data_IF_981814430058
#
_entry.id   IF_981814430058
#
_cell.length_a   1.000
_cell.length_b   1.000
_cell.length_c   1.000
_cell.angle_alpha   90.00
_cell.angle_beta   90.00
_cell.angle_gamma   90.00
#
_symmetry.space_group_name_H-M   'P 1'
#
loop_
_entity.id
_entity.type
_entity.pdbx_description
1 polymer ?
#
# COMPACT_ATOMS: atom_id res chain seq x y z
N UNK A 1 38.81 -23.09 -10.15
CA UNK A 1 38.46 -21.96 -10.67
C UNK A 1 37.21 -21.23 -9.69
N UNK A 2 37.72 -20.52 -8.89
CA UNK A 2 36.62 -19.77 -7.81
C UNK A 2 35.75 -18.66 -8.36
N UNK A 3 34.88 -18.86 -8.73
CA UNK A 3 34.27 -17.92 -9.22
C UNK A 3 33.68 -16.00 -8.41
N UNK A 4 34.30 -15.04 -8.90
CA UNK A 4 34.44 -13.94 -8.06
C UNK A 4 33.47 -14.16 -6.94
N UNK A 5 33.46 -13.51 -5.99
CA UNK A 5 32.29 -13.80 -4.64
C UNK A 5 31.16 -12.66 -5.43
N UNK A 6 31.25 -11.74 -6.06
CA UNK A 6 30.25 -10.95 -6.64
C UNK A 6 29.30 -10.88 -7.57
N UNK A 7 29.79 -12.05 -8.13
CA UNK A 7 28.52 -12.14 -9.81
C UNK A 7 27.51 -13.00 -9.10
N UNK A 8 27.54 -14.00 -8.30
CA UNK A 8 26.23 -14.97 -7.77
C UNK A 8 25.00 -14.28 -7.09
N UNK A 9 25.42 -12.67 -6.24
CA UNK A 9 24.27 -12.34 -5.86
C UNK A 9 24.21 -10.66 -5.73
N UNK A 10 22.62 -10.56 -6.23
CA UNK A 10 22.19 -8.79 -6.30
C UNK A 10 22.16 -8.19 -5.01
N UNK A 11 22.01 -6.84 -5.38
CA UNK A 11 21.64 -6.10 -4.30
C UNK A 11 20.28 -5.41 -4.86
N UNK A 12 19.22 -5.12 -3.58
CA UNK A 12 17.93 -4.04 -3.53
C UNK A 12 18.35 -2.99 -2.95
N UNK A 13 18.10 -1.88 -3.20
CA UNK A 13 17.89 -0.77 -2.34
C UNK A 13 16.41 -0.47 -2.65
N UNK A 14 15.94 -1.31 -1.50
CA UNK A 14 14.32 -1.31 -0.85
C UNK A 14 13.69 0.28 -0.64
N UNK A 15 13.04 1.20 -1.05
CA UNK A 15 12.07 2.26 -0.45
C UNK A 15 10.70 2.28 -0.16
N UNK A 16 10.11 1.84 1.01
CA UNK A 16 9.29 2.15 1.14
C UNK A 16 8.46 2.76 2.42
N UNK A 17 7.28 2.53 2.42
CA UNK A 17 6.84 3.68 3.50
C UNK A 17 6.93 5.17 3.40
N UNK A 18 7.26 5.90 2.20
CA UNK A 18 7.56 6.73 2.23
C UNK A 18 6.89 7.41 0.68
N UNK A 19 6.99 8.41 0.90
CA UNK A 19 5.66 9.14 -0.82
C UNK A 19 7.06 9.18 -2.27
N UNK A 20 6.37 9.07 -3.72
CA UNK A 20 7.81 9.38 -4.55
C UNK A 20 6.91 11.07 -4.80
N UNK A 21 8.07 12.38 -4.91
CA UNK A 21 6.81 13.67 -4.79
C UNK A 21 7.84 14.46 -5.57
N UNK A 22 7.35 15.67 -6.49
CA UNK A 22 7.90 16.43 -6.81
C UNK A 22 9.07 17.18 -5.82
N UNK A 23 10.03 17.86 -5.83
CA UNK A 23 11.06 18.93 -5.86
C UNK A 23 11.17 20.08 -6.54
N UNK A 24 10.57 21.43 -5.45
CA UNK A 24 10.41 22.63 -5.59
C UNK A 24 12.12 23.42 -5.10
N UNK A 25 12.57 23.82 -6.48
CA UNK A 25 11.74 24.67 -7.32
C UNK A 25 12.13 23.76 -9.09
N UNK A 26 12.79 22.60 -8.91
CA UNK A 26 13.64 22.07 -10.15
C UNK A 26 12.26 20.81 -10.59
N UNK A 27 11.31 20.72 -10.13
CA UNK A 27 9.93 19.44 -10.39
C UNK A 27 10.36 18.22 -10.57
N UNK A 28 11.57 17.62 -10.49
CA UNK A 28 12.01 17.11 -10.23
C UNK A 28 11.62 15.52 -8.90
N UNK A 29 10.92 14.34 -9.29
CA UNK A 29 10.73 13.56 -8.50
C UNK A 29 11.53 13.07 -7.68
N UNK A 30 11.28 13.13 -6.21
CA UNK A 30 12.20 12.27 -5.05
C UNK A 30 11.41 11.45 -4.52
N UNK A 31 11.83 10.37 -3.40
CA UNK A 31 11.63 10.06 -2.60
C UNK A 31 11.64 10.72 -1.23
N UNK A 32 10.67 10.33 -0.31
CA UNK A 32 10.53 11.52 0.43
C UNK A 32 9.62 10.56 1.88
N UNK A 33 10.79 10.73 3.03
CA UNK A 33 10.57 9.66 4.20
C UNK A 33 10.50 8.48 3.83
N UNK A 34 9.51 7.27 4.64
CA UNK A 34 9.71 6.22 4.72
C UNK A 34 11.02 5.41 5.23
N UNK A 35 10.78 4.28 4.71
CA UNK A 35 12.44 3.69 4.68
C UNK A 35 13.30 3.15 3.88
N UNK A 36 14.85 3.30 3.85
CA UNK A 36 15.23 2.70 2.87
C UNK A 36 16.14 1.33 3.47
N UNK A 37 16.33 0.27 3.03
CA UNK A 37 17.37 -0.99 3.22
C UNK A 37 17.82 -1.72 1.74
N UNK A 38 18.83 -2.27 2.45
CA UNK A 38 19.38 -3.45 1.14
C UNK A 38 18.93 -5.04 1.03
N UNK A 39 18.17 -5.28 0.68
CA UNK A 39 18.34 -6.81 0.39
C UNK A 39 19.21 -7.31 -0.88
N UNK A 40 19.96 -8.18 0.01
CA UNK A 40 20.76 -8.89 -1.10
C UNK A 40 20.03 -10.40 -1.39
N UNK A 41 19.93 -10.81 -2.79
CA UNK A 41 19.33 -12.40 -3.36
C UNK A 41 20.53 -12.59 -4.15
N UNK A 42 20.36 -13.99 -4.71
CA UNK A 42 20.74 -14.53 -5.44
C UNK A 42 20.26 -14.04 -6.78
N UNK A 43 21.01 -14.21 -8.14
CA UNK A 43 20.84 -13.76 -9.36
C UNK A 43 19.99 -14.31 -9.54
N UNK A 44 19.33 -15.46 -9.56
CA UNK A 44 18.77 -16.68 -10.18
C UNK A 44 17.10 -16.68 -9.15
N UNK A 45 17.47 -15.64 -7.91
CA UNK A 45 15.74 -15.83 -7.33
C UNK A 45 14.74 -15.73 -8.10
N UNK A 46 13.65 -16.89 -7.64
CA UNK A 46 12.23 -16.58 -8.16
C UNK A 46 11.64 -15.37 -8.03
N UNK A 47 10.62 -14.85 -8.95
CA UNK A 47 9.91 -13.32 -8.80
C UNK A 47 8.82 -13.53 -7.14
N UNK A 48 8.24 -14.57 -7.52
CA UNK A 48 7.81 -15.02 -5.85
C UNK A 48 8.60 -15.10 -4.80
N UNK A 49 9.51 -16.13 -4.62
CA UNK A 49 10.74 -15.53 -3.23
C UNK A 49 11.06 -14.19 -3.31
N UNK A 50 11.62 -13.66 -4.23
CA UNK A 50 11.97 -12.07 -4.08
C UNK A 50 10.68 -11.56 -3.41
N UNK A 51 9.57 -11.81 -4.06
CA UNK A 51 8.33 -11.44 -3.16
C UNK A 51 8.15 -11.51 -1.74
N UNK A 52 8.30 -12.68 -1.34
CA UNK A 52 8.34 -13.71 0.06
C UNK A 52 8.99 -12.39 0.53
N UNK A 53 10.86 -12.64 0.40
CA UNK A 53 11.86 -11.66 1.22
C UNK A 53 11.12 -10.32 1.14
N UNK A 54 11.21 -9.60 0.09
CA UNK A 54 10.54 -8.03 0.45
C UNK A 54 9.34 -8.28 1.35
N UNK A 55 8.78 -9.10 1.63
CA UNK A 55 7.08 -8.88 2.45
C UNK A 55 7.95 -9.39 3.64
N UNK A 56 8.59 -9.87 3.86
CA UNK A 56 9.77 -10.18 5.54
C UNK A 56 10.43 -8.74 5.72
N UNK A 57 10.96 -8.15 4.79
CA UNK A 57 11.55 -6.96 5.04
C UNK A 57 10.75 -5.83 5.51
N UNK A 58 9.53 -5.81 4.76
CA UNK A 58 8.33 -5.25 5.25
C UNK A 58 7.25 -5.33 6.26
N UNK A 59 7.29 -6.35 6.74
CA UNK A 59 6.11 -6.93 7.56
C UNK A 59 4.97 -7.02 6.99
N UNK A 60 4.14 -7.40 5.47
CA UNK A 60 3.52 -7.06 4.88
C UNK A 60 3.82 -7.12 3.29
N UNK A 61 2.47 -7.81 2.91
CA UNK A 61 2.90 -8.05 1.36
C UNK A 61 2.55 -6.97 0.32
N UNK A 62 3.70 -6.73 -0.63
CA UNK A 62 4.10 -5.49 -1.18
C UNK A 62 4.15 -5.85 -2.68
N UNK A 63 3.85 -4.70 -3.42
CA UNK A 63 4.34 -5.12 -5.09
C UNK A 63 5.64 -4.19 -5.55
N UNK A 64 5.94 -4.67 -6.12
CA UNK A 64 7.61 -4.30 -6.59
C UNK A 64 7.31 -3.19 -7.74
N UNK A 65 7.54 -2.20 -7.53
CA UNK A 65 8.35 -1.35 -8.75
C UNK A 65 10.26 -1.10 -8.89
N UNK A 66 10.65 -0.88 -10.05
CA UNK A 66 11.95 -0.49 -9.74
C UNK A 66 12.02 0.30 -10.85
N UNK A 67 13.27 1.13 -10.85
CA UNK A 67 13.98 2.20 -11.84
C UNK A 67 14.80 1.57 -12.60
N UNK A 68 15.28 1.67 -13.52
CA UNK A 68 16.28 1.49 -14.85
C UNK A 68 17.16 2.19 -14.44
N UNK A 69 18.92 1.85 -14.68
CA UNK A 69 19.52 2.12 -14.77
C UNK A 69 19.97 3.75 -15.19
N UNK A 70 19.21 4.02 -16.24
CA UNK A 70 19.04 5.32 -16.68
C UNK A 70 18.24 6.11 -16.62
N UNK A 71 17.09 5.91 -15.82
CA UNK A 71 15.80 6.45 -15.93
C UNK A 71 15.72 7.47 -14.99
N UNK A 72 14.58 8.16 -14.56
CA UNK A 72 14.03 9.01 -13.25
C UNK A 72 13.31 8.46 -12.66
N UNK A 73 12.81 8.93 -11.45
CA UNK A 73 11.62 8.42 -10.36
C UNK A 73 10.19 8.49 -10.68
N UNK A 74 10.10 8.97 -12.55
CA UNK A 74 8.76 8.92 -13.18
C UNK A 74 8.58 7.94 -14.16
N UNK A 75 9.65 7.06 -14.51
CA UNK A 75 9.78 5.80 -15.30
C UNK A 75 9.45 4.71 -14.66
N UNK A 76 9.42 4.25 -13.67
CA UNK A 76 9.68 3.27 -12.93
C UNK A 76 8.75 2.38 -13.21
N UNK A 77 9.45 1.17 -13.56
CA UNK A 77 8.88 -0.60 -14.40
C UNK A 77 7.98 -1.10 -12.86
N UNK A 78 7.62 -1.74 -13.46
CA UNK A 78 6.38 -2.68 -12.34
C UNK A 78 6.98 -4.29 -12.42
N UNK A 79 7.42 -5.17 -11.87
CA UNK A 79 7.94 -6.45 -12.11
C UNK A 79 6.55 -7.40 -11.68
N UNK A 80 6.30 -7.60 -12.26
CA UNK A 80 5.24 -9.22 -11.89
C UNK A 80 5.21 -10.57 -12.35
N UNK A 81 6.79 -10.79 -13.01
CA UNK A 81 6.96 -12.05 -13.59
C UNK A 81 8.41 -12.16 -13.24
N UNK A 82 8.71 -13.91 -13.66
CA UNK A 82 10.47 -13.92 -13.67
C UNK A 82 11.38 -13.10 -14.64
N UNK A 83 10.11 -13.62 -16.16
CA UNK A 83 10.51 -12.47 -17.03
C UNK A 83 11.14 -11.22 -16.82
N UNK A 84 10.19 -10.21 -16.35
CA UNK A 84 10.08 -9.28 -15.79
C UNK A 84 11.50 -8.79 -14.81
N UNK A 85 12.03 -9.70 -14.08
CA UNK A 85 12.79 -9.57 -13.48
C UNK A 85 14.25 -9.80 -14.27
N UNK A 86 14.43 -10.74 -14.77
CA UNK A 86 15.57 -11.28 -15.72
C UNK A 86 16.00 -10.48 -16.48
N UNK A 87 15.07 -9.55 -16.81
CA UNK A 87 15.11 -8.81 -18.07
C UNK A 87 15.45 -7.84 -17.12
N UNK A 88 15.30 -7.09 -16.12
CA UNK A 88 15.36 -5.85 -14.65
C UNK A 88 17.23 -6.47 -14.75
N UNK A 89 17.95 -7.56 -13.74
CA UNK A 89 18.47 -7.85 -13.67
C UNK A 89 19.81 -7.85 -15.30
N UNK A 90 19.48 -8.19 -16.01
CA UNK A 90 20.51 -7.62 -17.61
C UNK A 90 20.50 -6.38 -17.57
N UNK A 91 19.65 -5.34 -17.59
CA UNK A 91 19.92 -4.04 -17.79
C UNK A 91 20.85 -3.10 -17.00
N UNK A 92 20.96 -4.01 -15.47
CA UNK A 92 21.39 -3.32 -14.43
C UNK A 92 23.43 -4.19 -14.78
N UNK A 93 23.30 -5.34 -15.12
CA UNK A 93 24.85 -5.45 -15.44
C UNK A 93 25.12 -5.36 -17.12
N UNK A 94 24.47 -5.07 -17.42
CA UNK A 94 24.89 -4.13 -18.72
C UNK A 94 25.31 -3.05 -18.70
N UNK A 95 24.33 -2.13 -17.51
CA UNK A 95 25.05 -1.11 -16.89
C UNK A 95 26.29 -0.98 -16.34
N UNK A 96 26.65 -2.17 -15.85
CA UNK A 96 27.62 -2.22 -14.77
C UNK A 96 26.92 -1.72 -13.10
N UNK A 97 26.00 -1.76 -13.20
CA UNK A 97 25.43 -0.61 -11.42
C UNK A 97 24.75 -1.51 -11.01
N UNK A 98 25.48 -1.23 -9.53
CA UNK A 98 25.68 -2.11 -8.52
C UNK A 98 24.82 -2.76 -7.57
N UNK A 99 23.52 -1.31 -7.81
CA UNK A 99 22.48 -1.68 -7.10
C UNK A 99 21.03 -1.89 -7.47
N UNK A 100 20.04 -2.50 -7.85
CA UNK A 100 18.47 -2.04 -8.28
C UNK A 100 18.19 -0.98 -7.10
N UNK A 101 17.25 0.34 -8.13
CA UNK A 101 16.82 0.60 -6.91
C UNK A 101 14.93 -0.15 -7.08
N UNK A 102 14.72 0.04 -5.80
CA UNK A 102 13.11 -0.83 -5.64
C UNK A 102 12.46 0.17 -4.84
N UNK A 103 11.49 0.30 -4.98
CA UNK A 103 10.29 0.75 -4.37
C UNK A 103 9.05 0.27 -4.07
N UNK A 104 8.93 -0.11 -2.79
CA UNK A 104 7.89 -1.01 -2.65
C UNK A 104 6.33 -0.43 -2.34
N UNK A 105 5.43 -1.10 -2.58
CA UNK A 105 3.78 -0.25 -3.00
C UNK A 105 3.15 -1.12 -1.89
N UNK A 106 1.89 -0.86 -1.12
CA UNK A 106 0.76 -1.71 -0.66
C UNK A 106 0.25 -2.33 -1.46
N UNK A 107 -0.60 -3.49 -1.50
CA UNK A 107 -0.95 -4.27 -2.52
C UNK A 107 -2.53 -3.42 -2.81
N UNK A 108 -2.77 -3.41 -4.15
CA UNK A 108 -4.05 -2.24 -4.18
C UNK A 108 -5.28 -3.63 -3.96
N UNK A 109 -5.53 -3.02 -2.91
CA UNK A 109 -6.90 -3.82 -2.15
C UNK A 109 -8.21 -4.00 -3.39
N UNK A 110 -8.41 -5.03 -3.89
CA UNK A 110 -9.52 -5.79 -4.36
C UNK A 110 -10.56 -5.07 -3.93
N UNK A 111 -11.08 -4.00 -5.08
CA UNK A 111 -12.82 -3.51 -4.65
C UNK A 111 -13.46 -4.51 -4.44
N UNK A 112 -13.79 -4.99 -2.80
CA UNK A 112 -14.93 -5.67 -2.73
C UNK A 112 -16.50 -4.80 -3.11
N UNK A 113 -17.07 -5.23 -4.25
CA UNK A 113 -18.58 -5.67 -4.40
C UNK A 113 -19.03 -5.20 -3.37
N UNK A 114 -19.91 -4.00 -2.86
CA UNK A 114 -20.69 -3.72 -1.72
C UNK A 114 -22.49 -4.80 -1.92
N UNK A 115 -21.98 -5.45 -0.88
CA UNK A 115 -23.29 -6.09 -0.75
C UNK A 115 -24.88 -5.35 -1.35
N UNK A 116 -25.36 -5.92 -1.56
CA UNK A 116 -26.95 -5.28 -1.82
C UNK A 116 -27.53 -4.76 -0.86
N UNK A 117 -27.82 -4.03 -1.13
CA UNK A 117 -28.67 -3.43 0.55
C UNK A 117 -29.98 -3.85 0.69
N UNK A 118 -30.35 -4.45 2.07
CA UNK A 118 -31.15 -5.22 1.79
C UNK A 118 -32.57 -4.14 2.27
N UNK A 119 -33.56 -4.56 1.23
CA UNK A 119 -35.01 -3.69 1.56
C UNK A 119 -35.59 -4.45 2.67
N UNK A 120 -35.94 -3.34 3.73
CA UNK A 120 -36.53 -3.94 4.85
C UNK A 120 -37.94 -2.95 4.60
N UNK A 121 -38.86 -4.03 4.24
CA UNK A 121 -40.34 -3.69 3.98
C UNK A 121 -41.06 -3.53 5.17
N UNK A 122 -42.16 -2.55 5.27
CA UNK A 122 -42.69 -2.01 6.68
C UNK A 122 -43.32 -3.17 7.74
N UNK A 123 -43.75 -3.22 8.96
CA UNK A 123 -45.42 -2.68 9.38
C UNK A 123 -44.96 -2.55 10.96
N UNK A 124 -45.58 -1.89 11.97
CA UNK A 124 -47.08 -1.01 11.41
C UNK A 124 -47.22 -0.42 12.67
N UNK A 125 -48.10 0.65 12.84
CA UNK A 125 -49.52 1.44 13.68
C UNK A 125 -48.77 1.83 15.03
N UNK A 126 -50.01 3.16 15.20
CA UNK A 126 -50.24 3.81 16.54
C UNK A 126 -49.60 3.71 18.03
N UNK A 127 -49.92 5.01 18.64
CA UNK A 127 -51.06 5.97 18.76
C UNK A 127 -50.89 7.08 19.57
N UNK A 128 -51.54 8.34 19.58
CA UNK A 128 -50.96 9.25 19.63
C UNK A 128 -51.56 10.24 20.95
N UNK A 129 -50.55 11.20 21.57
CA UNK A 129 -50.96 12.30 22.62
C UNK A 129 -50.82 13.64 22.20
N UNK A 130 -52.36 14.57 22.80
CA UNK A 130 -52.49 16.48 22.50
C UNK A 130 -51.65 16.63 23.31
N UNK A 131 -51.17 17.96 23.24
CA UNK A 131 -51.42 19.62 23.85
C UNK A 131 -51.06 20.47 23.20
N UNK A 132 -51.88 21.39 23.01
CA UNK A 132 -51.64 22.98 23.01
C UNK A 132 -50.75 23.37 24.40
N UNK A 133 -49.99 24.65 24.09
CA UNK A 133 -50.15 26.23 23.71
C UNK A 133 -48.65 27.25 24.06
N UNK A 134 -48.50 27.84 23.31
CA UNK A 134 -49.03 29.24 22.68
C UNK A 134 -47.88 29.72 22.20
N UNK A 135 -48.06 31.69 21.66
CA UNK A 135 -47.44 32.52 21.21
C UNK A 135 -45.95 33.05 21.99
N UNK A 136 -45.14 33.64 21.62
CA UNK A 136 -44.48 34.44 21.28
C UNK A 136 -43.43 34.96 19.89
N UNK A 137 -43.29 36.49 19.61
CA UNK A 137 -42.48 36.62 18.28
C UNK A 137 -41.12 37.35 18.72
N UNK A 138 -40.63 37.59 17.72
CA UNK A 138 -39.34 38.13 17.58
C UNK A 138 -38.16 37.37 17.59
N UNK A 139 -36.70 37.63 17.38
CA UNK A 139 -36.11 38.55 15.94
C UNK A 139 -35.04 37.85 15.53
N UNK A 140 -34.67 38.13 14.31
CA UNK A 140 -33.90 38.06 13.01
C UNK A 140 -32.28 37.07 13.82
N UNK A 141 -31.79 36.12 12.96
CA UNK A 141 -30.97 35.84 12.32
C UNK A 141 -31.10 34.65 11.47
N UNK A 142 -31.00 34.37 10.44
CA UNK A 142 -30.70 33.19 9.97
C UNK A 142 -29.28 32.75 9.35
N UNK A 143 -28.63 31.53 10.04
CA UNK A 143 -28.14 30.83 9.87
C UNK A 143 -28.36 29.60 9.69
N UNK A 144 -27.91 28.63 8.61
CA UNK A 144 -28.65 27.13 8.63
C UNK A 144 -27.45 26.47 9.54
N UNK A 145 -27.93 25.30 10.56
CA UNK A 145 -27.18 24.48 11.29
C UNK A 145 -26.24 23.25 10.11
N UNK A 146 -25.43 22.25 10.77
CA UNK A 146 -24.90 21.51 10.61
C UNK A 146 -25.50 20.00 11.01
N UNK A 147 -25.79 19.40 9.99
CA UNK A 147 -26.31 18.14 10.95
C UNK A 147 -25.22 17.34 12.24
N UNK A 148 -25.59 16.33 12.27
CA UNK A 148 -24.80 15.70 14.67
C UNK A 148 -24.17 14.55 14.04
N UNK A 149 -23.09 14.95 13.70
CA UNK A 149 -22.44 13.33 14.02
C UNK A 149 -21.32 13.20 15.15
N UNK A 150 -22.32 12.38 15.77
CA UNK A 150 -21.83 11.99 17.36
C UNK A 150 -20.80 11.26 17.45
N UNK A 151 -19.57 11.78 18.17
CA UNK A 151 -18.60 11.28 18.87
C UNK A 151 -18.97 9.22 19.14
N UNK A 152 -18.32 9.00 19.27
CA UNK A 152 -17.39 8.08 20.26
C UNK A 152 -16.20 7.06 19.92
N UNK A 153 -15.45 6.77 20.37
CA UNK A 153 -13.83 6.03 20.54
C UNK A 153 -14.21 4.31 19.30
N UNK A 154 -13.47 4.14 18.83
CA UNK A 154 -13.46 2.56 18.67
C UNK A 154 -11.72 2.08 18.83
N UNK A 155 -11.62 1.27 20.19
CA UNK A 155 -10.31 0.83 20.28
C UNK A 155 -10.07 -0.10 19.34
N UNK A 156 -8.41 -0.41 19.73
CA UNK A 156 -8.12 -1.29 18.53
C UNK A 156 -8.13 -3.07 18.85
N UNK A 157 -7.75 -3.29 17.74
CA UNK A 157 -7.60 -4.58 17.79
C UNK A 157 -7.97 -6.36 17.04
N UNK A 158 -7.72 -6.78 16.52
CA UNK A 158 -6.87 -7.16 15.62
C UNK A 158 -6.15 -7.71 14.65
N UNK A 159 -5.19 -7.19 13.34
CA UNK A 159 -5.26 -7.40 12.30
C UNK A 159 -4.10 -9.19 12.41
N UNK A 160 -4.41 -10.30 12.34
CA UNK A 160 -3.61 -10.83 12.51
C UNK A 160 -4.77 -12.43 12.44
N UNK A 161 -5.17 -12.87 10.98
CA UNK A 161 -5.27 -13.77 10.66
C UNK A 161 -4.68 -13.94 9.35
N UNK A 162 -4.62 -13.17 8.32
CA UNK A 162 -3.91 -12.85 7.06
C UNK A 162 -2.80 -13.56 6.82
N UNK A 163 -1.41 -12.71 7.63
CA UNK A 163 -0.48 -12.66 8.08
C UNK A 163 -0.62 -14.05 8.67
N UNK A 164 -1.04 -14.67 9.87
CA UNK A 164 -0.75 -15.95 10.12
C UNK A 164 -0.64 -16.92 9.33
N UNK A 165 -1.76 -16.52 8.34
CA UNK A 165 -1.98 -17.80 7.09
C UNK A 165 -0.62 -17.68 6.27
N UNK A 166 -0.37 -16.86 6.04
CA UNK A 166 1.37 -16.53 5.04
C UNK A 166 2.22 -17.08 5.88
N UNK A 167 2.56 -16.70 7.08
CA UNK A 167 3.55 -17.59 7.88
C UNK A 167 3.26 -18.70 8.57
N UNK A 168 1.97 -19.48 8.30
CA UNK A 168 1.73 -20.59 8.54
C UNK A 168 1.85 -21.31 7.17
N UNK A 169 1.70 -21.17 6.29
CA UNK A 169 2.35 -21.37 4.84
C UNK A 169 3.67 -21.31 4.44
N UNK A 170 4.71 -20.57 5.05
CA UNK A 170 6.43 -20.56 5.16
C UNK A 170 6.62 -21.31 5.99
N UNK A 171 5.79 -21.97 6.92
CA UNK A 171 6.50 -22.58 7.72
C UNK A 171 6.13 -23.77 7.87
N UNK A 172 5.66 -25.10 6.76
CA UNK A 172 5.00 -25.86 6.47
C UNK A 172 5.96 -26.55 5.50
N UNK A 173 7.00 -26.02 5.16
CA UNK A 173 8.07 -27.03 4.38
C UNK A 173 9.25 -26.74 4.45
#
# INVERSE_FOLDING_TARGET
MVAPPNAATIKFLCSYGGKILPRYPDGKLRYHGGQTRVLAVDRHVSFAELLVKLGELCGTLVNLKCQLPTEDLDALVSITSDEDLANLIEEYDRASASKIRAFLYPPKSAKKISPPPSIASAFTNGVPQKSSFSVASSSSSRFPPPPPGRCIHQISKPVNEEILKFRRMVRSN
#
